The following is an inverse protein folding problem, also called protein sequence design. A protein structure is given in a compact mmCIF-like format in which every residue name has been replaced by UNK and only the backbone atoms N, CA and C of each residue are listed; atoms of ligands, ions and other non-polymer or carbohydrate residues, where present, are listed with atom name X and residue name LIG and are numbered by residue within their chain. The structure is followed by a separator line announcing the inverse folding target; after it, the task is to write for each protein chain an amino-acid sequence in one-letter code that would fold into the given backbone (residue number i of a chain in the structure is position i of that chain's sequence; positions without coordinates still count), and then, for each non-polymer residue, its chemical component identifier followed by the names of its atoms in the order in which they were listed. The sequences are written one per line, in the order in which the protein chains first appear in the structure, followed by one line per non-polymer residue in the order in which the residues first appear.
data_IF_211638054018
#
_entry.id   IF_211638054018
#
_cell.length_a   1.000
_cell.length_b   1.000
_cell.length_c   1.000
_cell.angle_alpha   90.00
_cell.angle_beta   90.00
_cell.angle_gamma   90.00
#
_symmetry.space_group_name_H-M   'P 1'
#
loop_
_entity.id
_entity.type
_entity.pdbx_description
1 polymer ?
#
# COMPACT_ATOMS: atom_id res chain seq x y z
N UNK A 1 1.41 -3.16 22.18
CA UNK A 1 0.10 -2.80 21.53
C UNK A 1 1.01 -2.23 20.32
N UNK A 2 1.13 -3.24 19.32
CA UNK A 2 2.15 -2.63 18.73
C UNK A 2 1.56 -1.28 17.61
N UNK A 3 2.05 -0.18 17.05
CA UNK A 3 1.96 1.23 16.44
C UNK A 3 1.71 0.32 15.20
N UNK A 4 0.05 0.79 15.02
CA UNK A 4 -0.67 0.80 13.76
C UNK A 4 -0.66 1.89 12.89
N UNK A 5 0.24 2.19 12.44
CA UNK A 5 0.71 3.21 11.03
C UNK A 5 -0.62 3.38 10.27
N UNK A 6 -1.27 4.29 10.04
CA UNK A 6 -2.34 4.24 9.18
C UNK A 6 -1.47 4.02 7.45
N UNK A 7 -2.58 3.42 6.78
CA UNK A 7 -1.57 3.67 5.79
C UNK A 7 -1.70 4.68 4.75
N UNK A 8 -2.14 6.41 5.12
CA UNK A 8 -1.37 7.34 4.54
C UNK A 8 -0.02 7.81 5.46
N UNK A 9 0.21 7.35 6.49
CA UNK A 9 1.28 7.35 6.92
C UNK A 9 2.53 6.70 6.35
N UNK A 10 1.94 5.28 5.73
CA UNK A 10 3.10 4.65 5.46
C UNK A 10 3.28 5.07 3.71
N UNK A 11 2.39 5.39 3.03
CA UNK A 11 2.41 6.26 1.69
C UNK A 11 3.06 7.26 1.86
N UNK A 12 3.26 7.86 2.53
CA UNK A 12 4.08 8.99 3.10
C UNK A 12 5.76 8.48 3.13
N UNK A 13 5.69 7.91 4.11
CA UNK A 13 7.07 7.15 3.97
C UNK A 13 7.71 6.13 2.88
N UNK A 14 6.89 5.33 2.19
CA UNK A 14 7.39 4.82 0.37
C UNK A 14 7.14 6.22 -0.30
N UNK A 15 6.30 7.40 -0.13
CA UNK A 15 7.03 8.17 -1.11
C UNK A 15 8.61 9.00 -0.78
N UNK A 16 8.85 9.29 0.43
CA UNK A 16 9.97 9.65 0.80
C UNK A 16 10.99 8.97 0.83
N UNK A 17 11.11 7.65 0.27
CA UNK A 17 11.69 6.59 -0.18
C UNK A 17 12.24 6.52 -1.28
N UNK A 18 10.62 6.66 -1.87
CA UNK A 18 10.92 6.56 -3.76
C UNK A 18 11.85 8.13 -3.93
N UNK A 19 11.77 8.75 -3.38
CA UNK A 19 12.41 10.27 -3.49
C UNK A 19 14.06 10.46 -3.10
N UNK A 20 14.03 9.38 -2.36
CA UNK A 20 15.29 9.26 -1.94
C UNK A 20 16.07 8.27 -2.83
N UNK A 21 15.60 7.10 -3.15
CA UNK A 21 15.83 6.62 -4.37
C UNK A 21 16.57 7.25 -5.75
N UNK A 22 15.33 7.93 -6.32
CA UNK A 22 15.18 8.93 -6.95
C UNK A 22 16.41 9.69 -7.37
N UNK A 23 16.95 10.18 -6.08
CA UNK A 23 18.28 10.95 -5.62
C UNK A 23 19.33 10.37 -6.12
N UNK A 24 19.43 9.19 -5.33
CA UNK A 24 20.29 7.88 -5.70
C UNK A 24 20.67 7.41 -6.83
N UNK A 25 19.76 7.48 -7.71
CA UNK A 25 20.26 7.08 -9.07
C UNK A 25 21.21 8.41 -9.94
N UNK A 26 20.43 9.61 -9.51
CA UNK A 26 20.95 10.30 -9.62
C UNK A 26 22.47 10.72 -9.47
N UNK A 27 22.74 10.39 -8.66
CA UNK A 27 24.55 10.44 -8.07
C UNK A 27 25.31 9.04 -8.25
N UNK A 28 24.59 7.97 -8.78
CA UNK A 28 25.57 6.67 -8.47
C UNK A 28 26.56 6.55 -9.57
N UNK A 29 27.67 6.24 -9.44
CA UNK A 29 28.67 6.23 -10.22
C UNK A 29 28.71 5.20 -10.69
N UNK A 30 28.21 3.91 -10.87
CA UNK A 30 28.45 2.54 -11.61
C UNK A 30 27.69 1.86 -12.26
N UNK A 31 27.02 1.01 -12.85
CA UNK A 31 25.96 0.51 -13.36
C UNK A 31 25.54 -0.77 -12.35
N UNK A 32 26.61 -1.37 -11.41
CA UNK A 32 25.46 -2.10 -10.26
C UNK A 32 24.85 -1.39 -9.34
N UNK A 33 25.34 0.01 -9.06
CA UNK A 33 24.48 0.99 -8.13
C UNK A 33 23.71 1.41 -8.66
N UNK A 34 23.28 1.58 -10.15
CA UNK A 34 22.40 1.86 -10.45
C UNK A 34 21.12 1.16 -10.74
N UNK A 35 21.38 -0.35 -11.31
CA UNK A 35 20.84 -1.48 -10.94
C UNK A 35 20.30 -1.84 -9.99
N UNK A 36 21.14 -1.91 -8.91
CA UNK A 36 20.75 -2.07 -7.66
C UNK A 36 19.21 -0.63 -7.45
N UNK A 37 19.32 0.29 -7.34
CA UNK A 37 18.32 1.31 -7.36
C UNK A 37 16.91 1.29 -8.20
N UNK A 38 17.38 0.67 -9.54
CA UNK A 38 16.80 0.65 -10.19
C UNK A 38 15.40 -0.84 -9.49
N UNK A 39 16.34 -1.95 -8.61
CA UNK A 39 15.39 -2.94 -8.38
C UNK A 39 14.86 -2.42 -6.97
N UNK A 40 15.40 -1.56 -6.01
CA UNK A 40 14.34 -1.12 -4.81
C UNK A 40 13.73 -0.31 -5.55
N UNK A 41 13.55 0.89 -6.46
CA UNK A 41 12.36 1.89 -6.82
C UNK A 41 11.39 0.84 -7.25
N UNK A 42 11.55 -0.03 -8.12
CA UNK A 42 10.17 -1.44 -8.54
C UNK A 42 9.89 -2.08 -7.33
N UNK A 43 10.33 -2.48 -6.55
CA UNK A 43 9.78 -2.54 -4.80
C UNK A 43 9.13 -1.81 -4.05
N UNK A 44 9.66 -0.18 -4.27
CA UNK A 44 8.96 0.75 -3.39
C UNK A 44 7.21 1.17 -4.17
N UNK A 45 7.85 1.13 -5.29
CA UNK A 45 6.72 1.65 -6.46
C UNK A 45 5.20 0.40 -5.74
N UNK A 46 5.98 -0.65 -6.03
CA UNK A 46 5.02 -1.71 -6.18
C UNK A 46 4.69 -2.14 -4.58
N UNK A 47 4.63 -1.16 -3.57
CA UNK A 47 4.59 -1.62 -2.35
C UNK A 47 3.31 -0.17 -2.04
N UNK A 48 3.87 0.60 -2.91
CA UNK A 48 3.12 2.00 -2.83
C UNK A 48 1.42 1.33 -3.32
N UNK A 49 1.90 0.97 -4.66
CA UNK A 49 0.39 0.36 -5.04
C UNK A 49 -0.14 -0.85 -4.32
N UNK A 50 0.73 -1.70 -3.61
CA UNK A 50 0.20 -2.69 -2.73
C UNK A 50 -1.08 -1.99 -1.83
N UNK A 51 -0.58 -1.20 -1.13
CA UNK A 51 -1.06 -0.23 -0.02
C UNK A 51 -2.67 0.23 -0.55
N UNK A 52 -2.83 0.58 -1.91
CA UNK A 52 -3.98 1.37 -2.22
C UNK A 52 -4.75 0.23 -2.58
N UNK A 53 -4.12 -1.55 -3.19
CA UNK A 53 -5.00 -2.25 -3.33
C UNK A 53 -6.03 -3.05 -1.94
N UNK A 54 -4.83 -2.92 -0.78
CA UNK A 54 -5.45 -3.11 0.37
C UNK A 54 -6.59 -2.19 1.05
N UNK A 55 -6.54 -1.11 0.35
CA UNK A 55 -7.51 0.18 0.90
C UNK A 55 -8.88 -0.42 -0.51
N UNK A 56 -8.79 -0.89 -1.20
CA UNK A 56 -9.92 -1.29 -2.02
C UNK A 56 -10.44 -2.64 -1.35
N UNK A 57 -9.74 -3.79 -1.06
CA UNK A 57 -9.93 -4.69 -0.84
C UNK A 57 -10.88 -4.46 0.66
N UNK A 58 -10.21 -3.62 1.38
CA UNK A 58 -10.78 -3.30 2.64
C UNK A 58 -12.58 -2.94 2.58
N UNK A 59 -12.78 -1.92 1.61
CA UNK A 59 -13.88 -1.30 1.51
C UNK A 59 -14.89 -2.34 0.52
N UNK A 60 -14.45 -3.48 -0.01
CA UNK A 60 -15.12 -4.32 -0.72
C UNK A 60 -15.85 -5.15 0.30
N UNK A 61 -15.00 -5.63 1.37
CA UNK A 61 -15.08 -6.25 3.06
C UNK A 61 -16.05 -5.58 3.68
N UNK A 62 -16.16 -4.34 4.16
CA UNK A 62 -17.16 -3.22 4.50
C UNK A 62 -18.45 -3.48 3.72
N UNK A 63 -18.26 -3.77 2.64
CA UNK A 63 -19.49 -3.91 2.13
C UNK A 63 -20.28 -4.94 1.82
N UNK A 64 -19.61 -5.89 1.38
CA UNK A 64 -19.91 -7.46 1.68
C UNK A 64 -20.62 -7.44 3.05
N UNK A 65 -20.10 -7.11 4.03
CA UNK A 65 -20.10 -7.22 5.57
C UNK A 65 -21.99 -6.30 5.79
N UNK A 66 -21.62 -5.46 5.52
CA UNK A 66 -23.17 -4.68 5.55
C UNK A 66 -24.32 -5.86 4.34
N UNK A 67 -23.78 -6.21 3.38
CA UNK A 67 -25.34 -7.14 2.72
C UNK A 67 -25.10 -8.38 3.72
N UNK A 68 -24.37 -9.20 4.06
CA UNK A 68 -24.82 -9.97 5.15
C UNK A 68 -25.41 -9.85 5.93
N UNK A 69 -25.05 -8.58 6.74
CA UNK A 69 -26.08 -8.29 7.75
C UNK A 69 -27.65 -7.56 7.45
N UNK A 70 -27.95 -7.11 6.46
CA UNK A 70 -29.17 -6.82 5.66
C UNK A 70 -29.79 -8.36 5.08
N UNK A 71 -28.68 -9.03 4.67
CA UNK A 71 -29.62 -10.64 4.91
C UNK A 71 -30.44 -11.56 6.06
N UNK A 72 -29.10 -11.21 7.18
CA UNK A 72 -29.20 -11.77 8.45
C UNK A 72 -31.06 -10.84 9.03
N UNK A 73 -30.88 -9.35 9.13
CA UNK A 73 -32.11 -8.87 9.45
C UNK A 73 -33.23 -9.08 9.11
N UNK A 74 -33.54 -9.09 7.99
CA UNK A 74 -34.55 -9.47 6.71
C UNK A 74 -35.08 -11.36 6.98
N UNK A 75 -34.02 -12.04 7.79
CA UNK A 75 -34.26 -13.57 7.81
C UNK A 75 -35.08 -13.76 9.39
N UNK A 76 -34.18 -12.35 10.23
CA UNK A 76 -34.93 -12.69 11.72
C UNK A 76 -36.45 -11.58 11.50
N UNK A 77 -36.67 -11.12 11.01
CA UNK A 77 -37.99 -10.50 10.88
C UNK A 77 -39.08 -10.91 10.37
N UNK A 78 -38.80 -12.34 9.99
CA UNK A 78 -39.49 -13.41 9.42
C UNK A 78 -40.12 -14.34 10.62
#
# INVERSE_FOLDING_TARGET
MGNHQSPDEMKNELDATLSKLNALEIIAKDEFQKGTIKVLRKLVEGQIHSVNEFGHLKKALDLLTLQLFEVQNKTKSL
#
